data_IF_827491013270
#
_entry.id   IF_827491013270
#
_cell.length_a   1.000
_cell.length_b   1.000
_cell.length_c   1.000
_cell.angle_alpha   90.00
_cell.angle_beta   90.00
_cell.angle_gamma   90.00
#
_symmetry.space_group_name_H-M   'P 1'
#
loop_
_entity.id
_entity.type
_entity.pdbx_description
1 polymer ?
#
# COMPACT_ATOMS: atom_id res chain seq x y z
N UNK A 1 -42.96 5.06 -31.03
CA UNK A 1 -42.58 3.38 -30.95
C UNK A 1 -41.01 3.05 -31.38
N UNK A 2 -39.98 3.44 -30.35
CA UNK A 2 -38.23 3.02 -30.10
C UNK A 2 -38.30 2.95 -28.49
N UNK A 3 -38.01 1.40 -28.51
CA UNK A 3 -37.97 0.98 -26.50
C UNK A 3 -36.86 1.04 -26.27
N UNK A 4 -36.80 1.76 -25.01
CA UNK A 4 -35.53 1.83 -24.58
C UNK A 4 -35.22 0.75 -23.80
N UNK A 5 -33.86 0.33 -23.88
CA UNK A 5 -33.38 -1.14 -23.11
C UNK A 5 -32.79 -0.32 -21.97
N UNK A 6 -33.42 -0.87 -20.93
CA UNK A 6 -32.69 -0.32 -19.77
C UNK A 6 -32.10 -2.19 -19.48
N UNK A 7 -30.68 -2.11 -19.42
CA UNK A 7 -29.99 -2.81 -18.67
C UNK A 7 -30.30 -3.37 -17.35
N UNK A 8 -31.34 -4.31 -17.20
CA UNK A 8 -31.13 -4.78 -16.03
C UNK A 8 -29.77 -5.29 -15.07
N UNK A 9 -30.02 -4.50 -14.03
CA UNK A 9 -28.59 -5.03 -12.99
C UNK A 9 -29.09 -6.74 -12.66
N UNK A 10 -28.33 -7.48 -12.93
CA UNK A 10 -28.76 -8.50 -12.17
C UNK A 10 -28.12 -8.58 -10.45
N UNK A 11 -29.22 -8.89 -10.01
CA UNK A 11 -29.04 -8.69 -8.58
C UNK A 11 -29.26 -10.24 -8.84
N UNK A 12 -27.75 -10.63 -7.89
CA UNK A 12 -28.46 -12.24 -8.01
C UNK A 12 -28.43 -12.25 -6.56
N UNK A 13 -28.84 -11.64 -5.74
CA UNK A 13 -29.58 -11.82 -4.48
C UNK A 13 -28.78 -12.38 -3.58
N UNK A 14 -27.17 -12.17 -3.97
CA UNK A 14 -26.32 -12.24 -2.81
C UNK A 14 -25.35 -11.13 -1.83
N UNK A 15 -26.34 -10.26 -1.83
CA UNK A 15 -25.98 -8.47 -0.82
C UNK A 15 -25.51 -9.04 0.56
N UNK A 16 -25.07 -9.84 0.71
CA UNK A 16 -24.37 -9.56 1.96
C UNK A 16 -22.45 -10.59 1.78
N UNK A 17 -22.50 -10.95 0.36
CA UNK A 17 -21.12 -11.40 0.42
C UNK A 17 -20.46 -10.82 -0.77
N UNK A 18 -18.89 -10.57 -0.85
CA UNK A 18 -18.16 -9.86 -1.91
C UNK A 18 -16.53 -10.11 -2.10
N UNK A 19 -16.32 -10.17 -3.21
CA UNK A 19 -14.58 -10.81 -3.17
C UNK A 19 -14.24 -9.52 -3.67
N UNK A 20 -12.95 -8.98 -3.80
CA UNK A 20 -12.11 -8.32 -4.38
C UNK A 20 -10.47 -8.53 -3.58
N UNK A 21 -9.81 -7.92 -4.64
CA UNK A 21 -8.44 -8.01 -5.14
C UNK A 21 -8.30 -6.48 -5.48
N UNK A 22 -6.69 -6.79 -4.48
CA UNK A 22 -5.70 -5.13 -4.71
C UNK A 22 -4.55 -5.30 -4.72
N UNK A 23 -3.96 -4.63 -5.89
CA UNK A 23 -2.11 -4.73 -5.93
C UNK A 23 -1.58 -4.36 -4.78
N UNK A 24 -0.15 -4.46 -4.31
CA UNK A 24 0.40 -3.78 -3.47
C UNK A 24 0.75 -2.39 -3.82
N UNK A 25 1.08 -1.35 -3.38
CA UNK A 25 2.18 -0.46 -3.95
C UNK A 25 3.23 0.19 -3.17
N UNK A 26 3.69 0.28 -3.96
CA UNK A 26 5.30 1.18 -3.28
C UNK A 26 5.49 2.59 -3.39
N UNK A 27 5.68 3.12 -1.92
CA UNK A 27 5.80 4.31 -1.84
C UNK A 27 6.92 5.12 -2.15
N UNK A 28 7.28 6.39 -3.48
CA UNK A 28 8.42 7.13 -4.34
C UNK A 28 8.64 7.88 -3.42
N UNK A 29 7.61 8.78 -2.88
CA UNK A 29 7.49 9.77 -1.48
C UNK A 29 6.97 8.86 -0.37
N UNK A 30 7.47 8.96 0.30
CA UNK A 30 7.12 8.15 1.86
C UNK A 30 6.02 8.89 2.25
N UNK A 31 4.98 8.06 3.11
CA UNK A 31 4.27 8.08 3.53
C UNK A 31 4.63 7.35 5.74
N UNK A 32 5.37 8.79 6.52
CA UNK A 32 5.92 8.52 7.64
C UNK A 32 5.42 9.48 8.80
N UNK A 33 4.38 8.71 9.42
CA UNK A 33 3.67 9.86 10.76
C UNK A 33 2.31 10.20 10.56
N UNK A 34 1.87 10.56 11.31
CA UNK A 34 0.25 10.98 11.58
C UNK A 34 0.16 12.03 12.14
N UNK A 35 -0.94 13.17 11.22
CA UNK A 35 -1.65 14.48 11.89
C UNK A 35 -2.63 13.81 12.85
N UNK A 36 -3.43 12.72 12.27
CA UNK A 36 -4.65 12.55 12.79
C UNK A 36 -4.38 10.46 12.80
N UNK A 37 -4.49 10.04 13.95
CA UNK A 37 -4.61 8.86 14.40
C UNK A 37 -5.57 7.88 13.83
N UNK A 38 -6.98 8.59 14.56
CA UNK A 38 -8.11 8.03 14.19
C UNK A 38 -8.29 8.20 13.09
N UNK A 39 -8.73 9.09 12.32
CA UNK A 39 -8.47 8.92 10.93
C UNK A 39 -7.35 8.66 10.33
N UNK A 40 -6.11 8.36 10.89
CA UNK A 40 -5.43 7.51 9.87
C UNK A 40 -5.08 9.07 8.60
N UNK A 41 -5.02 10.58 8.91
CA UNK A 41 -4.49 11.63 8.28
C UNK A 41 -2.54 11.50 8.58
N UNK A 42 -2.12 11.50 7.19
CA UNK A 42 -0.51 11.67 7.27
C UNK A 42 -0.10 13.36 7.59
N UNK A 43 0.70 13.42 7.91
CA UNK A 43 1.70 14.34 7.90
C UNK A 43 1.93 15.30 6.67
N UNK A 44 1.95 14.44 5.67
CA UNK A 44 2.60 14.99 4.40
C UNK A 44 1.98 14.11 3.36
N UNK A 45 1.69 15.12 2.22
CA UNK A 45 1.25 13.93 0.96
C UNK A 45 1.97 13.32 0.55
N UNK A 46 2.08 12.07 -0.16
CA UNK A 46 2.80 10.46 -0.46
C UNK A 46 2.46 10.33 -2.20
N UNK A 47 2.90 9.93 -2.74
CA UNK A 47 3.21 9.14 -4.01
C UNK A 47 4.08 7.54 -4.00
N UNK A 48 3.29 7.03 -4.62
CA UNK A 48 3.68 5.78 -5.10
C UNK A 48 3.22 4.80 -6.70
N UNK A 49 3.70 3.95 -6.36
CA UNK A 49 3.25 2.79 -8.10
C UNK A 49 2.89 2.19 -7.20
N UNK A 50 1.21 1.34 -7.75
CA UNK A 50 0.75 0.04 -7.55
C UNK A 50 1.58 -0.94 -8.45
N UNK A 51 1.62 -1.79 -7.93
CA UNK A 51 2.76 -3.48 -8.56
C UNK A 51 2.11 -4.48 -9.41
N UNK A 52 2.17 -4.37 -10.42
CA UNK A 52 1.78 -6.11 -10.71
C UNK A 52 2.01 -7.18 -10.01
N UNK A 53 1.19 -8.21 -10.06
CA UNK A 53 1.99 -9.32 -9.33
C UNK A 53 2.10 -9.75 -7.92
N UNK A 54 1.40 -7.94 -6.96
CA UNK A 54 1.73 -8.67 -5.40
C UNK A 54 0.36 -8.41 -5.16
N UNK A 55 -0.40 -8.90 -5.41
CA UNK A 55 -2.31 -9.04 -5.39
C UNK A 55 -2.90 -9.62 -3.94
N UNK A 56 -3.52 -9.23 -3.54
CA UNK A 56 -4.24 -9.58 -2.16
C UNK A 56 -5.63 -10.00 -2.96
N UNK A 57 -6.27 -11.31 -2.53
CA UNK A 57 -7.32 -11.11 -3.00
C UNK A 57 -8.40 -11.51 -1.38
N UNK A 58 -9.78 -10.93 -0.87
CA UNK A 58 -10.28 -11.09 0.05
C UNK A 58 -11.55 -10.76 -0.46
N UNK A 59 -12.74 -12.01 0.57
CA UNK A 59 -13.57 -12.23 0.49
C UNK A 59 -14.32 -11.59 2.17
N UNK A 60 -15.32 -11.15 2.01
CA UNK A 60 -16.22 -10.37 3.28
C UNK A 60 -18.03 -11.25 2.84
N UNK A 61 -17.84 -11.74 4.24
CA UNK A 61 -19.83 -12.11 4.28
C UNK A 61 -19.98 -11.59 5.35
N UNK A 62 -20.98 -10.46 5.50
CA UNK A 62 -21.63 -10.55 6.98
C UNK A 62 -23.22 -11.29 7.07
N UNK A 63 -23.28 -11.63 7.99
CA UNK A 63 -24.75 -12.26 9.02
C UNK A 63 -25.88 -12.28 8.12
N UNK A 64 -26.78 -12.61 7.50
CA UNK A 64 -27.97 -12.55 6.64
C UNK A 64 -29.16 -12.63 8.22
N UNK A 65 -28.64 -12.81 9.29
CA UNK A 65 -29.36 -12.88 10.77
C UNK A 65 -29.70 -11.18 11.05
N UNK A 66 -28.86 -10.32 10.40
CA UNK A 66 -28.81 -9.08 11.01
C UNK A 66 -28.89 -8.55 12.24
N UNK A 67 -27.90 -9.61 13.13
CA UNK A 67 -27.77 -9.06 14.99
C UNK A 67 -26.53 -10.05 15.11
N UNK A 68 -25.36 -8.67 15.31
CA UNK A 68 -24.40 -8.81 15.80
C UNK A 68 -24.34 -9.00 17.46
N UNK A 69 -23.17 -10.40 17.24
CA UNK A 69 -23.01 -11.22 18.35
C UNK A 69 -21.07 -10.69 18.63
N UNK A 70 -20.67 -9.71 18.01
CA UNK A 70 -19.56 -10.00 18.44
C UNK A 70 -18.09 -10.18 18.11
N UNK A 71 -18.74 -11.48 17.11
CA UNK A 71 -18.18 -12.38 16.67
C UNK A 71 -17.49 -11.91 15.21
N UNK A 72 -16.87 -10.99 14.74
CA UNK A 72 -16.57 -10.80 13.16
C UNK A 72 -14.94 -12.17 13.47
N UNK A 73 -14.60 -13.01 12.25
CA UNK A 73 -13.83 -13.61 12.25
C UNK A 73 -12.77 -13.49 11.02
N UNK A 74 -11.89 -13.42 11.48
CA UNK A 74 -10.52 -13.39 9.82
C UNK A 74 -9.83 -14.42 9.94
N UNK A 75 -9.76 -14.62 8.50
CA UNK A 75 -9.04 -15.89 8.09
C UNK A 75 -7.96 -15.29 7.32
N UNK A 76 -6.48 -15.79 6.99
CA UNK A 76 -5.45 -15.13 6.61
C UNK A 76 -4.56 -16.12 6.14
N UNK A 77 -4.44 -17.02 4.85
CA UNK A 77 -4.51 -18.09 4.38
C UNK A 77 -4.68 -19.43 5.14
N UNK A 78 -5.79 -19.17 4.97
CA UNK A 78 -6.91 -20.24 5.50
C UNK A 78 -6.50 -20.74 7.30
N UNK A 79 -6.07 -19.48 7.61
CA UNK A 79 -5.61 -19.67 9.21
C UNK A 79 -6.39 -18.70 9.93
N UNK A 80 -6.98 -18.88 11.05
CA UNK A 80 -7.69 -18.11 11.72
C UNK A 80 -7.08 -17.44 12.40
N UNK A 81 -7.14 -16.03 12.75
CA UNK A 81 -6.29 -15.13 12.88
C UNK A 81 -7.37 -14.50 14.43
N UNK A 82 -6.63 -13.71 15.36
CA UNK A 82 -7.18 -13.42 16.27
C UNK A 82 -6.29 -12.51 16.94
N UNK A 83 -6.60 -11.45 18.07
CA UNK A 83 -5.76 -10.39 18.44
C UNK A 83 -5.79 -8.84 17.76
N UNK A 84 -4.53 -8.44 17.41
CA UNK A 84 -4.56 -7.28 16.68
C UNK A 84 -4.71 -7.15 15.11
N UNK A 85 -5.13 -8.28 14.63
CA UNK A 85 -5.06 -8.87 13.69
C UNK A 85 -6.87 -8.30 12.91
N UNK A 86 -7.48 -9.06 13.78
CA UNK A 86 -8.72 -9.49 13.62
C UNK A 86 -9.52 -7.88 14.26
N UNK A 87 -9.11 -7.59 15.12
CA UNK A 87 -9.40 -5.92 16.23
C UNK A 87 -9.13 -4.90 14.78
N UNK A 88 -8.39 -4.75 13.89
CA UNK A 88 -7.84 -3.99 12.80
C UNK A 88 -9.08 -4.19 11.59
N UNK A 89 -9.07 -5.37 11.18
CA UNK A 89 -10.08 -5.74 10.55
C UNK A 89 -11.87 -5.66 10.88
N UNK A 90 -11.87 -5.19 11.93
CA UNK A 90 -13.16 -5.08 12.83
C UNK A 90 -13.56 -3.78 12.68
N UNK A 91 -12.20 -2.75 13.07
CA UNK A 91 -12.48 -1.37 13.46
C UNK A 91 -12.96 -1.02 11.81
N UNK A 92 -12.14 -1.72 10.98
CA UNK A 92 -12.85 -1.13 9.28
C UNK A 92 -14.23 -1.34 9.16
N UNK A 93 -14.83 -2.46 8.92
CA UNK A 93 -16.01 -3.39 9.23
C UNK A 93 -16.99 -2.65 10.17
N UNK A 94 -16.26 -2.16 11.38
CA UNK A 94 -17.36 -1.09 12.02
C UNK A 94 -17.70 0.43 11.20
N UNK A 95 -16.75 0.72 10.74
CA UNK A 95 -16.80 2.03 9.87
C UNK A 95 -17.87 1.70 8.54
N UNK A 96 -18.10 0.43 8.00
CA UNK A 96 -18.70 -0.35 6.80
C UNK A 96 -19.78 0.08 7.15
N UNK A 97 -20.43 -0.41 8.75
CA UNK A 97 -21.58 -1.14 9.03
C UNK A 97 -22.29 0.25 9.07
N UNK A 98 -21.20 1.65 10.30
CA UNK A 98 -22.16 2.40 10.22
C UNK A 98 -22.69 3.18 9.02
N UNK A 99 -21.87 3.32 7.86
CA UNK A 99 -22.13 3.67 6.36
C UNK A 99 -23.42 3.08 5.66
N UNK A 100 -23.50 1.47 6.09
CA UNK A 100 -24.35 1.22 5.45
C UNK A 100 -25.78 1.12 6.73
N UNK A 101 -25.55 1.15 7.34
CA UNK A 101 -26.61 1.37 8.59
C UNK A 101 -27.45 0.11 9.00
N UNK A 102 -26.41 -0.76 9.17
CA UNK A 102 -26.40 -2.24 9.36
C UNK A 102 -25.65 -2.59 10.45
N UNK A 103 -26.04 -3.66 11.28
CA UNK A 103 -25.46 -4.43 12.58
C UNK A 103 -24.99 -5.85 12.56
N UNK A 104 -24.76 -6.37 11.70
CA UNK A 104 -24.38 -8.08 11.46
C UNK A 104 -22.51 -8.52 11.88
N UNK A 105 -22.57 -9.58 12.61
CA UNK A 105 -21.05 -9.90 12.68
C UNK A 105 -20.77 -10.27 10.49
N UNK A 106 -19.19 -10.35 10.18
CA UNK A 106 -18.52 -10.45 9.44
C UNK A 106 -17.55 -11.93 9.48
N UNK A 107 -17.36 -12.70 8.05
CA UNK A 107 -16.47 -13.43 8.13
C UNK A 107 -15.82 -12.53 6.89
N UNK A 108 -14.13 -12.73 7.21
CA UNK A 108 -13.41 -11.95 6.31
C UNK A 108 -12.35 -13.25 6.18
N UNK A 109 -12.03 -13.79 4.71
CA UNK A 109 -11.06 -14.49 4.87
C UNK A 109 -9.89 -13.86 3.66
N UNK A 110 -8.80 -13.73 3.60
CA UNK A 110 -7.38 -12.82 2.78
C UNK A 110 -6.55 -13.85 2.45
N UNK A 111 -6.09 -13.83 1.06
CA UNK A 111 -5.44 -14.72 0.44
C UNK A 111 -4.43 -13.68 -0.02
N UNK A 112 -2.94 -13.82 0.00
CA UNK A 112 -2.02 -13.04 -0.98
C UNK A 112 -1.02 -13.73 -1.80
N UNK A 113 -0.90 -13.46 -2.67
CA UNK A 113 -0.42 -14.13 -3.74
C UNK A 113 0.99 -14.71 -3.87
N UNK A 114 1.57 -13.67 -2.85
CA UNK A 114 3.13 -13.87 -2.34
C UNK A 114 2.98 -14.09 -0.76
N UNK A 115 3.64 -15.31 -0.32
CA UNK A 115 4.09 -15.41 1.07
C UNK A 115 3.92 -14.27 2.02
N UNK A 116 2.59 -14.07 3.08
CA UNK A 116 3.04 -12.95 4.62
C UNK A 116 4.27 -13.07 4.66
N UNK A 117 5.12 -13.50 4.89
CA UNK A 117 6.55 -13.41 5.44
C UNK A 117 7.62 -12.56 4.47
N UNK A 118 7.13 -12.70 3.29
CA UNK A 118 8.26 -11.67 2.36
C UNK A 118 8.37 -10.62 2.42
N UNK A 119 7.59 -9.55 3.52
CA UNK A 119 7.99 -8.24 4.09
C UNK A 119 8.08 -7.37 3.21
N UNK A 120 7.02 -7.92 2.00
CA UNK A 120 6.72 -6.61 0.97
C UNK A 120 5.42 -6.32 1.35
N UNK A 121 4.59 -4.62 1.60
CA UNK A 121 3.52 -4.12 1.59
C UNK A 121 2.05 -4.64 1.79
N UNK A 122 2.03 -5.49 2.34
CA UNK A 122 0.75 -7.03 2.06
C UNK A 122 -0.47 -5.85 3.02
N UNK A 123 -0.46 -5.36 4.06
CA UNK A 123 -0.97 -4.31 4.67
C UNK A 123 -1.48 -3.38 3.58
N UNK A 124 -1.11 -2.89 2.46
CA UNK A 124 -1.41 -2.05 1.44
C UNK A 124 -2.93 -2.13 0.55
N UNK A 125 -2.50 -3.56 -0.30
CA UNK A 125 -3.53 -4.04 -0.80
C UNK A 125 -4.58 -4.80 0.38
N UNK A 126 -3.85 -5.63 1.22
CA UNK A 126 -5.36 -6.43 1.86
C UNK A 126 -6.31 -5.50 2.67
N UNK A 127 -5.80 -3.81 2.89
CA UNK A 127 -6.83 -3.66 3.29
C UNK A 127 -7.96 -2.71 1.96
N UNK A 128 -7.20 -2.63 0.85
CA UNK A 128 -7.83 -1.77 -0.38
C UNK A 128 -8.71 -2.92 -0.67
N UNK A 129 -8.30 -4.07 -0.45
CA UNK A 129 -9.71 -5.38 -1.14
C UNK A 129 -10.12 -5.56 -0.03
N UNK A 130 -10.05 -5.01 1.45
CA UNK A 130 -10.85 -5.61 2.84
C UNK A 130 -12.15 -4.68 2.22
N UNK A 131 -11.93 -3.33 2.21
CA UNK A 131 -12.39 -1.86 2.07
C UNK A 131 -13.51 -2.19 0.95
N UNK A 132 -13.16 -2.62 -0.67
CA UNK A 132 -13.52 -2.32 -1.46
C UNK A 132 -14.56 -4.32 -1.52
N UNK A 133 -14.23 -5.29 -0.74
CA UNK A 133 -15.27 -5.97 -0.31
C UNK A 133 -16.16 -5.80 0.45
N UNK A 134 -15.39 -5.35 1.50
CA UNK A 134 -16.51 -5.07 2.48
C UNK A 134 -17.84 -4.06 2.10
N UNK A 135 -17.17 -2.82 1.39
CA UNK A 135 -18.15 -1.87 1.27
C UNK A 135 -19.50 -2.61 0.31
N UNK A 136 -19.05 -3.24 -0.95
CA UNK A 136 -19.88 -3.92 -1.80
C UNK A 136 -20.62 -5.16 -1.14
N UNK A 137 -19.95 -5.78 -0.23
CA UNK A 137 -20.68 -6.68 0.51
C UNK A 137 -21.73 -6.54 1.52
N UNK A 138 -21.86 -5.07 2.05
CA UNK A 138 -22.68 -4.12 2.73
C UNK A 138 -23.56 -3.40 1.31
N UNK A 139 -23.31 -3.70 0.66
CA UNK A 139 -24.86 -2.95 0.17
C UNK A 139 -24.62 -1.07 -0.91
N UNK A 140 -22.99 -0.75 -0.56
CA UNK A 140 -22.36 0.68 -0.74
C UNK A 140 -22.12 0.82 -1.94
N UNK A 141 -21.96 1.33 -2.80
CA UNK A 141 -21.86 1.95 -3.92
C UNK A 141 -21.02 3.22 -3.73
N UNK A 142 -19.70 3.20 -3.35
CA UNK A 142 -18.50 4.28 -3.40
C UNK A 142 -17.98 4.73 -4.28
N UNK A 143 -17.93 5.68 -4.91
CA UNK A 143 -16.75 6.03 -6.21
C UNK A 143 -14.98 5.56 -5.48
N UNK A 144 -14.31 5.81 -6.72
CA UNK A 144 -13.02 5.57 -5.95
C UNK A 144 -12.53 6.50 -4.92
N UNK A 145 -12.53 7.78 -4.98
CA UNK A 145 -12.20 8.47 -3.81
C UNK A 145 -12.62 7.84 -2.38
N UNK A 146 -14.19 7.64 -2.21
CA UNK A 146 -14.91 7.26 -1.56
C UNK A 146 -14.13 5.81 -1.30
N UNK A 147 -14.05 5.26 -1.18
CA UNK A 147 -13.34 3.73 -1.22
C UNK A 147 -12.06 3.98 -1.01
N UNK A 148 -11.29 4.93 -0.98
CA UNK A 148 -9.74 5.65 -0.98
C UNK A 148 -9.56 5.82 0.32
N UNK A 149 -11.17 6.56 0.62
CA UNK A 149 -10.87 7.15 2.42
C UNK A 149 -11.01 6.13 3.35
N UNK A 150 -12.27 5.00 2.73
CA UNK A 150 -12.61 4.22 3.79
C UNK A 150 -10.76 3.46 3.53
N UNK A 151 -10.50 2.88 2.72
CA UNK A 151 -9.32 2.40 2.80
C UNK A 151 -7.88 2.72 3.58
N UNK A 152 -7.95 4.05 3.32
CA UNK A 152 -7.24 4.85 4.35
C UNK A 152 -7.23 4.31 6.06
N UNK A 153 -8.62 4.22 6.27
CA UNK A 153 -8.93 3.87 8.00
C UNK A 153 -8.32 2.87 8.58
N UNK A 154 -8.50 2.05 7.61
CA UNK A 154 -7.93 0.48 7.77
C UNK A 154 -5.93 0.58 7.83
N UNK A 155 -5.66 1.24 6.82
CA UNK A 155 -3.89 1.42 6.72
C UNK A 155 -3.90 2.37 6.06
N UNK A 156 -2.75 3.52 6.32
CA UNK A 156 -3.10 4.76 5.41
C UNK A 156 -2.10 4.51 4.12
N UNK A 157 -2.01 3.73 3.72
CA UNK A 157 -0.87 3.28 2.59
C UNK A 157 -2.09 2.25 1.84
N UNK A 158 -3.15 1.94 2.00
CA UNK A 158 -4.30 1.02 1.36
C UNK A 158 -4.90 2.12 0.35
N UNK A 159 -4.93 3.39 0.84
CA UNK A 159 -5.74 4.52 0.00
C UNK A 159 -5.38 4.88 -1.31
N UNK A 160 -4.10 4.41 -1.52
CA UNK A 160 -3.25 4.30 -3.07
C UNK A 160 -3.26 3.31 -3.50
N UNK A 161 -3.79 2.14 -3.04
CA UNK A 161 -3.82 0.67 -3.52
C UNK A 161 -5.11 0.24 -4.48
N UNK A 162 -5.97 1.50 -3.95
CA UNK A 162 -7.58 1.53 -4.74
C UNK A 162 -7.06 1.93 -6.21
N UNK A 163 -5.99 2.76 -6.80
CA UNK A 163 -5.66 3.06 -8.18
C UNK A 163 -4.51 2.32 -8.89
N UNK A 164 -4.69 2.11 -10.02
CA UNK A 164 -3.48 1.54 -10.48
C UNK A 164 -2.24 2.30 -10.93
N UNK A 165 -1.62 1.56 -11.37
CA UNK A 165 0.00 3.01 -12.14
C UNK A 165 0.68 3.93 -10.91
N UNK A 166 -0.10 4.94 -10.93
CA UNK A 166 0.95 6.27 -10.23
C UNK A 166 -0.79 6.54 -8.99
N UNK A 167 -0.22 6.53 -7.92
CA UNK A 167 -1.62 7.08 -7.27
C UNK A 167 -0.55 7.85 -6.09
N UNK A 168 -1.38 9.30 -5.90
CA UNK A 168 -1.29 10.49 -5.09
C UNK A 168 -1.95 10.28 -3.73
N UNK A 169 -2.04 10.28 -2.38
CA UNK A 169 -2.83 10.61 -1.58
C UNK A 169 -2.15 12.02 -0.84
N UNK A 170 -3.36 12.58 -0.62
CA UNK A 170 -3.29 14.09 -0.35
C UNK A 170 -3.12 13.83 1.34
N UNK A 171 -2.79 14.79 1.52
CA UNK A 171 -2.72 14.63 3.40
C UNK A 171 -3.78 14.86 4.18
N UNK A 172 -4.59 16.25 2.57
CA UNK A 172 -5.91 16.56 3.66
C UNK A 172 -5.95 17.18 4.80
N UNK A 173 -6.74 17.86 5.38
CA UNK A 173 -6.89 18.41 6.79
C UNK A 173 -8.62 17.49 7.28
N UNK A 174 -8.82 16.89 6.92
CA UNK A 174 -9.62 16.49 7.65
C UNK A 174 -10.13 14.86 6.76
N UNK A 175 -10.94 14.21 7.12
CA UNK A 175 -11.49 12.85 6.60
C UNK A 175 -11.74 13.19 4.92
N UNK A 176 -12.40 14.59 4.74
CA UNK A 176 -12.84 14.24 3.17
C UNK A 176 -12.46 14.68 2.57
N UNK A 177 -10.96 15.27 3.09
CA UNK A 177 -9.81 15.73 2.02
C UNK A 177 -8.74 14.90 1.89
N UNK A 178 -8.85 14.25 2.97
CA UNK A 178 -7.24 13.31 3.30
C UNK A 178 -7.85 11.76 1.96
N UNK A 179 -7.74 11.73 0.67
CA UNK A 179 -7.80 10.36 -0.04
C UNK A 179 -6.46 10.56 -1.11
N UNK A 180 -6.52 9.09 -1.68
CA UNK A 180 -5.42 9.06 -3.10
C UNK A 180 -6.13 9.42 -4.17
N UNK A 181 -5.61 9.66 -5.40
CA UNK A 181 -5.86 9.90 -6.66
C UNK A 181 -4.78 9.10 -7.15
N UNK A 182 -5.72 8.92 -8.99
CA UNK A 182 -4.71 8.54 -10.21
C UNK A 182 -3.75 9.63 -9.98
N UNK A 183 -2.62 9.32 -11.01
CA UNK A 183 -1.73 10.59 -11.36
C UNK A 183 -1.04 9.79 -12.60
N UNK A 184 -1.51 10.46 -13.74
CA UNK A 184 -1.47 10.23 -14.85
C UNK A 184 0.39 10.00 -15.13
N UNK A 185 1.33 9.19 -15.68
CA UNK A 185 2.27 8.73 -15.81
C UNK A 185 3.06 8.34 -17.33
N UNK A 186 4.22 9.30 -17.85
CA UNK A 186 4.07 9.18 -19.27
C UNK A 186 5.63 7.73 -18.89
N UNK A 187 5.57 7.81 -17.92
CA UNK A 187 7.10 6.97 -17.62
C UNK A 187 6.84 5.57 -17.58
N UNK A 188 7.72 4.61 -18.31
CA UNK A 188 7.77 3.02 -17.90
C UNK A 188 7.89 2.46 -16.91
N UNK A 189 7.96 2.82 -15.80
CA UNK A 189 8.57 2.18 -14.35
C UNK A 189 8.32 1.09 -14.33
N UNK A 190 9.37 0.29 -13.16
CA UNK A 190 9.18 -0.58 -12.90
C UNK A 190 10.49 -0.73 -11.25
N UNK A 191 9.75 -1.29 -10.53
CA UNK A 191 10.70 -1.62 -9.54
C UNK A 191 11.46 -3.23 -9.11
N UNK A 192 12.24 -2.75 -8.61
CA UNK A 192 13.60 -4.08 -8.55
C UNK A 192 13.22 -4.31 -6.70
N UNK A 193 12.61 -5.63 -6.44
CA UNK A 193 12.58 -5.84 -4.99
C UNK A 193 13.90 -6.71 -4.44
N UNK A 194 14.53 -6.35 -3.61
CA UNK A 194 15.90 -6.93 -3.02
C UNK A 194 15.12 -7.52 -1.65
N UNK A 195 15.26 -9.09 -1.25
CA UNK A 195 14.52 -9.58 0.06
C UNK A 195 15.84 -9.47 0.44
N UNK A 196 16.03 -9.09 1.68
CA UNK A 196 16.72 -9.33 2.89
C UNK A 196 16.36 -9.92 3.85
N UNK A 197 15.26 -9.45 4.12
CA UNK A 197 14.53 -10.73 5.28
C UNK A 197 13.19 -10.28 5.50
N UNK A 198 12.76 -11.49 5.79
CA UNK A 198 11.08 -11.68 5.39
C UNK A 198 10.78 -12.09 7.21
N UNK A 199 11.69 -11.66 8.34
CA UNK A 199 11.44 -12.02 9.51
C UNK A 199 10.48 -10.49 9.93
N UNK A 200 9.40 -11.04 11.23
CA UNK A 200 8.65 -10.27 11.60
C UNK A 200 9.33 -9.04 12.19
N UNK A 201 8.93 -7.62 11.64
CA UNK A 201 9.74 -6.33 12.40
C UNK A 201 9.54 -6.15 14.18
N UNK A 202 10.86 -6.01 14.35
CA UNK A 202 10.73 -5.67 15.95
C UNK A 202 9.60 -4.93 16.42
N UNK A 203 9.80 -3.63 15.45
CA UNK A 203 9.16 -2.38 16.47
C UNK A 203 7.77 -2.39 14.72
N UNK A 204 6.53 -2.35 15.41
CA UNK A 204 5.61 -2.09 14.08
C UNK A 204 5.48 -0.96 13.51
N UNK A 205 5.07 -0.61 12.36
CA UNK A 205 5.56 0.75 11.38
C UNK A 205 4.49 2.10 12.03
N UNK A 206 3.06 1.42 12.58
CA UNK A 206 2.62 2.15 13.32
C UNK A 206 3.25 3.01 14.49
N UNK A 207 3.56 2.11 15.21
CA UNK A 207 4.59 2.60 16.37
C UNK A 207 5.47 3.28 16.65
N UNK A 208 6.51 2.61 15.49
CA UNK A 208 7.87 3.27 14.83
C UNK A 208 7.44 5.16 14.01
N UNK A 209 6.52 5.10 13.39
CA UNK A 209 6.07 6.48 12.85
C UNK A 209 5.73 7.38 14.09
N UNK A 210 4.48 6.82 14.85
CA UNK A 210 4.62 7.57 16.01
C UNK A 210 5.79 8.24 16.42
N UNK A 211 6.56 7.28 17.07
CA UNK A 211 7.53 7.27 17.71
C UNK A 211 8.60 8.62 17.23
N UNK A 212 8.67 8.59 15.89
CA UNK A 212 9.70 9.01 14.80
C UNK A 212 8.84 10.85 15.18
N UNK A 213 7.28 10.71 14.57
CA UNK A 213 6.63 12.22 15.08
C UNK A 213 7.52 12.67 16.32
N UNK A 214 6.85 12.03 17.33
CA UNK A 214 6.68 13.13 18.64
C UNK A 214 8.62 13.19 19.59
N UNK A 215 9.63 12.15 18.74
CA UNK A 215 10.47 12.03 19.56
C UNK A 215 11.87 12.80 18.65
N UNK A 216 12.13 12.37 17.17
CA UNK A 216 12.53 12.66 15.91
C UNK A 216 13.65 14.19 16.17
N UNK A 217 14.54 14.51 16.39
CA UNK A 217 14.86 15.81 16.16
C UNK A 217 14.84 16.14 14.76
N UNK A 218 14.50 15.60 13.69
CA UNK A 218 14.67 15.66 12.06
C UNK A 218 13.18 15.72 11.37
N UNK A 219 12.22 15.21 12.33
CA UNK A 219 11.30 14.97 11.79
C UNK A 219 10.50 16.27 11.28
N UNK A 220 10.44 17.27 11.78
CA UNK A 220 9.41 18.28 11.04
C UNK A 220 10.13 18.75 9.86
N UNK A 221 11.67 18.96 10.07
CA UNK A 221 12.72 19.21 8.37
C UNK A 221 12.31 18.20 7.50
N UNK A 222 12.62 17.20 7.77
CA UNK A 222 12.14 15.93 6.84
C UNK A 222 10.77 16.36 6.32
N UNK A 223 9.34 16.69 7.03
CA UNK A 223 7.90 16.61 6.47
C UNK A 223 7.93 18.09 5.58
N UNK A 224 9.01 19.20 6.33
CA UNK A 224 8.74 20.46 4.94
C UNK A 224 9.46 20.69 3.62
N UNK A 225 10.99 19.52 3.44
CA UNK A 225 11.79 18.87 2.54
C UNK A 225 10.81 17.88 1.77
N UNK A 226 9.76 17.31 2.40
CA UNK A 226 8.80 16.56 1.77
C UNK A 226 8.27 16.90 0.92
N UNK A 227 7.51 18.06 1.38
CA UNK A 227 6.44 19.03 0.23
C UNK A 227 6.95 19.32 -0.76
N UNK A 228 8.46 19.61 -0.95
CA UNK A 228 9.00 20.01 -1.98
C UNK A 228 9.45 18.78 -3.09
N UNK A 229 9.99 17.76 -2.05
CA UNK A 229 10.37 16.47 -2.66
C UNK A 229 9.21 16.19 -3.78
N UNK A 230 8.10 16.03 -3.12
CA UNK A 230 6.98 15.91 -3.76
C UNK A 230 6.22 16.68 -5.22
N UNK A 231 6.22 17.87 -5.10
CA UNK A 231 6.42 19.15 -5.46
C UNK A 231 7.63 19.08 -7.54
N UNK A 232 8.45 18.39 -6.87
CA UNK A 232 9.74 17.98 -7.56
C UNK A 232 9.33 16.51 -8.55
N UNK A 233 8.82 15.81 -7.51
CA UNK A 233 8.66 14.49 -8.20
C UNK A 233 7.32 14.47 -9.55
N UNK A 234 6.42 14.98 -8.96
CA UNK A 234 5.38 15.68 -9.82
C UNK A 234 5.65 16.27 -11.05
N UNK A 235 6.76 16.49 -10.74
CA UNK A 235 6.79 17.98 -12.42
C UNK A 235 7.97 16.60 -12.86
N UNK A 236 8.86 15.47 -12.32
CA UNK A 236 9.88 14.61 -13.09
C UNK A 236 9.22 13.89 -13.59
N UNK A 237 7.83 13.34 -13.45
CA UNK A 237 7.02 12.73 -14.03
C UNK A 237 6.36 13.21 -15.09
N UNK A 238 6.16 14.41 -15.19
CA UNK A 238 5.31 15.51 -15.97
C UNK A 238 5.88 15.27 -17.27
N UNK A 239 7.54 15.65 -16.95
CA UNK A 239 8.30 16.06 -17.95
C UNK A 239 8.96 14.22 -18.85
N UNK A 240 8.89 13.11 -17.82
CA UNK A 240 9.58 12.10 -18.20
C UNK A 240 11.22 11.79 -18.07
N UNK A 241 11.33 12.63 -16.56
CA UNK A 241 13.03 12.55 -16.43
C UNK A 241 13.08 11.76 -15.56
N UNK A 242 12.91 10.28 -15.61
CA UNK A 242 13.38 9.39 -14.77
C UNK A 242 14.03 9.35 -13.78
N UNK A 243 15.62 10.37 -14.05
CA UNK A 243 16.72 9.84 -13.17
C UNK A 243 16.57 11.20 -12.22
N UNK A 244 15.97 12.14 -12.30
CA UNK A 244 15.42 13.28 -11.63
C UNK A 244 14.60 12.80 -10.65
N UNK A 245 13.56 11.61 -11.12
CA UNK A 245 12.35 11.37 -10.28
C UNK A 245 13.18 10.15 -9.43
N UNK A 246 14.19 9.45 -9.83
CA UNK A 246 15.33 8.46 -9.35
C UNK A 246 15.56 9.27 -7.93
N UNK A 247 16.29 10.28 -8.07
CA UNK A 247 16.86 10.98 -7.23
C UNK A 247 16.48 11.28 -6.01
N UNK A 248 15.40 11.89 -6.20
CA UNK A 248 14.08 12.52 -5.29
C UNK A 248 13.78 11.44 -4.30
N UNK A 249 13.17 10.28 -5.20
CA UNK A 249 12.69 8.74 -4.40
C UNK A 249 13.76 8.54 -3.32
N UNK A 250 15.02 8.35 -3.62
CA UNK A 250 15.55 7.64 -3.25
C UNK A 250 16.38 8.84 -2.07
N UNK A 251 16.63 10.19 -1.73
CA UNK A 251 16.87 11.64 -1.02
C UNK A 251 15.72 11.32 0.07
N UNK A 252 14.70 11.03 -0.41
CA UNK A 252 13.41 10.98 0.15
C UNK A 252 13.33 10.12 1.56
N UNK A 253 13.55 8.68 0.72
CA UNK A 253 13.30 7.68 1.39
C UNK A 253 14.55 7.66 2.56
N UNK A 254 15.95 7.83 2.36
CA UNK A 254 17.21 8.09 3.45
C UNK A 254 16.47 8.93 4.31
N UNK A 255 16.44 10.08 4.11
CA UNK A 255 15.57 10.70 4.90
C UNK A 255 14.54 10.34 6.12
N UNK A 256 13.60 9.26 5.68
CA UNK A 256 12.58 9.03 6.11
C UNK A 256 13.22 8.03 7.18
N UNK A 257 14.04 7.52 6.57
CA UNK A 257 14.92 6.44 7.88
C UNK A 257 15.67 7.59 8.61
N UNK A 258 16.68 8.14 8.20
CA UNK A 258 17.25 9.24 9.28
C UNK A 258 16.28 9.89 10.26
N UNK A 259 14.94 10.67 10.09
CA UNK A 259 14.13 10.39 11.12
C UNK A 259 13.75 9.01 12.08
N UNK A 260 13.70 8.13 11.68
CA UNK A 260 13.50 6.82 12.41
C UNK A 260 14.86 6.99 13.66
N UNK A 261 16.20 6.50 12.53
CA UNK A 261 17.40 6.36 13.40
C UNK A 261 17.57 7.44 14.61
N UNK A 262 17.42 8.87 14.77
CA UNK A 262 17.27 10.34 15.68
C UNK A 262 15.83 10.20 16.33
N UNK A 263 14.55 9.13 16.22
CA UNK A 263 14.18 8.98 17.17
C UNK A 263 14.44 8.79 18.34
N UNK A 264 13.66 8.87 19.84
CA UNK A 264 14.44 8.59 21.17
C UNK A 264 12.91 7.31 21.77
N UNK A 265 13.03 6.40 22.25
CA UNK A 265 14.37 5.36 21.47
C UNK A 265 14.47 5.50 19.94
N UNK A 266 15.80 5.12 19.32
CA UNK A 266 16.15 5.00 18.03
C UNK A 266 15.62 3.72 17.46
N UNK A 267 14.67 4.01 16.21
CA UNK A 267 14.22 2.72 15.45
C UNK A 267 15.21 2.63 14.40
N UNK A 268 15.88 1.16 14.46
CA UNK A 268 16.85 1.20 12.80
C UNK A 268 15.77 -0.74 12.50
N UNK A 269 15.39 0.19 10.93
CA UNK A 269 14.88 -1.19 10.28
C UNK A 269 16.49 -1.68 9.46
N UNK A 270 17.46 -1.32 9.56
CA UNK A 270 18.43 -1.55 8.74
C UNK A 270 19.12 -2.52 8.84
N UNK A 271 19.22 -3.90 7.77
CA UNK A 271 20.49 -4.77 8.11
C UNK A 271 21.54 -4.75 8.03
N UNK A 272 22.33 -5.47 7.74
CA UNK A 272 23.81 -5.30 6.89
C UNK A 272 23.47 -5.66 5.50
N UNK A 273 22.53 -6.63 5.39
CA UNK A 273 22.38 -7.09 3.79
C UNK A 273 21.42 -5.68 3.73
N UNK A 274 20.66 -4.93 4.34
CA UNK A 274 20.32 -3.66 3.71
C UNK A 274 21.09 -2.48 3.09
N UNK A 275 22.07 -2.71 3.93
CA UNK A 275 23.40 -2.16 3.55
C UNK A 275 24.35 -2.33 2.36
N UNK A 276 24.25 -3.50 2.20
CA UNK A 276 25.26 -4.12 0.90
C UNK A 276 24.33 -4.08 -0.48
N UNK A 277 22.91 -4.31 0.09
CA UNK A 277 21.88 -3.94 -1.05
C UNK A 277 21.84 -2.47 -1.75
N UNK A 278 21.90 -1.82 -0.71
CA UNK A 278 22.32 -0.03 -1.09
C UNK A 278 23.48 0.22 -1.98
N UNK A 279 24.95 -0.19 -1.51
CA UNK A 279 25.76 -0.19 -1.81
C UNK A 279 26.26 -1.16 -3.34
N UNK A 280 25.31 -2.07 -3.78
CA UNK A 280 25.08 -3.12 -4.90
C UNK A 280 24.01 -2.10 -5.62
N UNK A 281 23.45 -1.35 -5.44
CA UNK A 281 22.24 -0.32 -5.83
C UNK A 281 23.47 0.91 -6.33
N UNK A 282 23.84 1.65 -5.57
CA UNK A 282 24.62 2.48 -6.48
C UNK A 282 25.73 2.09 -7.63
N UNK A 283 26.51 1.44 -7.03
CA UNK A 283 27.37 0.23 -8.02
C UNK A 283 26.43 0.48 -9.40
N UNK A 284 25.50 -0.31 -9.17
CA UNK A 284 24.56 -0.56 -10.71
C UNK A 284 24.71 0.86 -11.12
N UNK A 285 23.71 1.67 -10.43
CA UNK A 285 23.47 3.27 -11.07
C UNK A 285 25.00 4.08 -11.39
N UNK A 286 26.02 3.36 -11.26
CA UNK A 286 27.39 4.03 -11.37
C UNK A 286 27.56 3.51 -12.66
N UNK A 287 27.53 2.43 -12.88
CA UNK A 287 27.20 1.45 -14.22
C UNK A 287 26.37 1.94 -15.39
N UNK A 288 25.79 3.09 -14.90
CA UNK A 288 25.30 3.83 -16.10
C UNK A 288 23.98 3.21 -16.32
N UNK A 289 23.40 2.69 -15.85
CA UNK A 289 22.04 1.60 -15.22
C UNK A 289 20.68 2.88 -14.59
N UNK A 290 19.46 3.19 -15.27
CA UNK A 290 18.60 4.20 -14.24
C UNK A 290 18.30 2.84 -12.83
N UNK A 291 18.88 3.64 -11.84
CA UNK A 291 18.66 2.13 -10.41
C UNK A 291 18.41 3.14 -9.21
N UNK A 292 17.86 3.51 -8.28
CA UNK A 292 17.49 4.40 -7.17
C UNK A 292 17.02 4.13 -6.18
N UNK A 293 17.61 3.52 -5.02
CA UNK A 293 16.66 3.13 -4.02
C UNK A 293 16.21 3.59 -3.09
N UNK A 294 15.39 2.67 -2.83
CA UNK A 294 13.60 3.10 -1.86
C UNK A 294 13.75 2.21 -0.88
N UNK A 295 13.00 2.23 0.32
CA UNK A 295 13.16 1.82 1.70
C UNK A 295 11.73 2.25 2.07
N UNK A 296 10.93 0.70 2.13
CA UNK A 296 10.10 1.59 3.78
C UNK A 296 10.42 0.91 5.35
N UNK A 297 9.23 0.79 5.64
CA UNK A 297 9.04 0.37 7.27
C UNK A 297 9.73 -0.59 7.51
N UNK A 298 11.39 -1.14 7.05
CA UNK A 298 12.05 -3.12 7.09
C UNK A 298 13.02 -3.11 6.34
N UNK A 299 13.74 -3.92 6.62
CA UNK A 299 15.27 -3.96 5.77
C UNK A 299 15.38 -4.11 4.28
N UNK A 300 14.01 -4.91 3.51
CA UNK A 300 14.02 -5.10 2.49
C UNK A 300 14.24 -3.58 1.71
N UNK A 301 15.41 -3.80 0.43
CA UNK A 301 15.54 -2.56 -0.54
C UNK A 301 14.92 -2.69 -1.86
N UNK A 302 14.25 -1.96 -2.24
CA UNK A 302 13.91 -1.74 -3.51
C UNK A 302 14.43 -0.86 -4.48
N UNK A 303 13.97 -0.93 -6.09
CA UNK A 303 14.89 -0.30 -6.62
C UNK A 303 14.14 0.14 -7.90
N UNK A 304 13.88 1.72 -7.77
CA UNK A 304 13.22 2.24 -9.36
C UNK A 304 14.18 2.30 -10.32
N UNK A 305 13.26 2.27 -11.42
CA UNK A 305 14.25 1.81 -12.67
C UNK A 305 13.26 2.03 -13.75
N UNK A 306 13.33 1.62 -15.43
CA UNK A 306 12.37 1.48 -15.84
C UNK A 306 12.52 0.56 -16.36
N UNK A 307 11.00 -0.15 -16.96
CA UNK A 307 11.05 -1.21 -17.77
C UNK A 307 11.64 -1.99 -18.88
N UNK A 308 12.28 -1.33 -19.23
CA UNK A 308 13.54 -1.44 -20.03
C UNK A 308 14.35 -2.08 -19.68
N UNK A 309 14.82 -1.30 -18.14
CA UNK A 309 16.14 -1.42 -17.53
C UNK A 309 16.09 -2.91 -16.80
N UNK A 310 14.77 -2.45 -16.44
CA UNK A 310 14.33 -3.85 -14.59
C UNK A 310 15.32 -5.16 -15.08
N UNK A 311 14.91 -5.81 -16.33
CA UNK A 311 15.64 -7.47 -16.34
C UNK A 311 17.66 -7.40 -16.09
N UNK A 312 18.05 -5.72 -16.82
CA UNK A 312 19.24 -5.51 -16.39
C UNK A 312 19.63 -5.66 -15.41
N UNK A 313 18.79 -4.69 -14.49
CA UNK A 313 19.26 -3.88 -13.12
C UNK A 313 19.13 -4.98 -12.18
N UNK A 314 18.62 -6.27 -12.04
CA UNK A 314 17.90 -7.59 -11.54
C UNK A 314 19.02 -8.51 -11.77
N UNK A 315 19.32 -8.78 -12.76
CA UNK A 315 20.14 -9.30 -13.59
C UNK A 315 21.56 -9.39 -12.68
N UNK A 316 22.28 -7.71 -12.70
CA UNK A 316 23.46 -7.14 -12.18
C UNK A 316 22.96 -7.11 -10.67
N UNK A 317 22.22 -6.94 -10.10
CA UNK A 317 21.96 -6.88 -8.59
C UNK A 317 22.22 -8.33 -7.96
N UNK A 318 21.84 -9.26 -8.51
CA UNK A 318 21.74 -10.65 -8.26
C UNK A 318 23.50 -10.99 -8.43
N UNK A 319 24.00 -10.75 -9.97
CA UNK A 319 25.93 -11.19 -9.52
C UNK A 319 26.07 -10.27 -7.99
N UNK A 320 25.83 -9.45 -8.00
CA UNK A 320 26.63 -8.38 -6.83
C UNK A 320 26.19 -9.11 -5.40
N UNK A 321 24.58 -9.48 -5.52
CA UNK A 321 24.74 -9.93 -3.51
C UNK A 321 24.15 -11.65 -4.21
N UNK A 322 25.13 -12.40 -3.85
CA UNK A 322 24.68 -13.84 -4.02
C UNK A 322 24.02 -14.33 -2.76
N UNK A 323 23.22 -14.86 -3.21
CA UNK A 323 22.39 -15.49 -1.93
C UNK A 323 21.05 -14.55 -1.42
N UNK A 324 20.51 -13.65 -2.42
CA UNK A 324 19.71 -12.54 -1.89
C UNK A 324 18.83 -13.04 -3.26
N UNK A 325 17.09 -13.05 -2.84
CA UNK A 325 16.03 -12.93 -4.06
C UNK A 325 16.30 -11.81 -4.43
N UNK A 326 15.78 -11.74 -5.32
CA UNK A 326 15.64 -10.41 -6.39
C UNK A 326 14.65 -10.22 -7.64
N UNK A 327 13.42 -9.67 -7.00
CA UNK A 327 12.36 -9.65 -8.42
C UNK A 327 12.29 -8.48 -8.67
N UNK A 328 11.88 -8.36 -9.99
CA UNK A 328 11.33 -6.99 -11.15
C UNK A 328 9.87 -6.76 -11.05
N UNK A 329 8.71 -5.88 -11.17
CA UNK A 329 7.40 -5.88 -10.91
C UNK A 329 7.14 -4.51 -11.86
N UNK A 330 6.13 -4.42 -12.41
CA UNK A 330 6.16 -3.59 -13.37
C UNK A 330 4.53 -2.89 -12.64
N UNK A 331 4.27 -1.22 -13.15
CA UNK A 331 2.60 -1.11 -12.36
C UNK A 331 1.84 -2.32 -12.92
N UNK A 332 0.86 -2.11 -11.90
CA UNK A 332 -0.21 -2.83 -11.89
C UNK A 332 -1.39 -2.12 -11.90
N UNK A 333 -2.70 -2.91 -11.96
CA UNK A 333 -4.30 -2.80 -11.59
C UNK A 333 -4.41 -2.12 -10.08
N UNK A 334 -5.15 -1.32 -10.16
CA UNK A 334 -5.94 -0.69 -8.82
C UNK A 334 -6.91 -2.01 -8.10
N UNK A 335 -7.82 -1.87 -7.79
CA UNK A 335 -8.82 -2.20 -7.06
C UNK A 335 -9.64 -2.76 -7.56
N UNK A 336 -10.09 -4.54 -7.91
CA UNK A 336 -10.74 -4.89 -8.92
C UNK A 336 -11.95 -6.16 -8.09
N UNK A 337 -13.57 -5.76 -8.04
CA UNK A 337 -14.24 -6.88 -7.52
C UNK A 337 -14.14 -7.85 -8.52
N UNK A 338 -14.26 -9.22 -7.57
CA UNK A 338 -13.84 -10.27 -8.64
C UNK A 338 -15.89 -10.68 -8.33
N UNK A 339 -15.95 -11.34 -9.62
CA UNK A 339 -17.47 -11.71 -10.04
C UNK A 339 -17.26 -13.69 -9.55
N UNK A 340 -18.06 -13.84 -8.30
CA UNK A 340 -18.42 -14.93 -7.58
C UNK A 340 -19.17 -15.46 -8.99
N UNK A 341 -17.88 -16.61 -9.74
CA UNK A 341 -18.12 -17.81 -10.69
C UNK A 341 -19.29 -18.51 -9.13
N UNK A 342 -20.45 -18.72 -9.20
CA UNK A 342 -20.89 -19.83 -8.68
C UNK A 342 -20.70 -21.13 -9.00
N UNK A 343 -19.71 -21.93 -8.03
CA UNK A 343 -19.95 -23.51 -8.60
C UNK A 343 -20.97 -23.96 -8.47
N UNK A 344 -21.76 -24.24 -9.70
CA UNK A 344 -22.35 -25.43 -10.23
C UNK A 344 -22.10 -26.00 -9.81
#
# INVERSE_FOLDING_TARGET
MIARHNGEALDDGTGYHAVASANANIALIKYWGKADEALIIPRMSSLSLTLADLETTTSVSFDRSGRRTGHDRLYIDDSEREGKALQRVSALLDVVRDMAGMDADAVVSSHNTMPYEAGLASSSSAFAALAAAASHAAGLQLDERELSRLARRGSGSACRSVYGGMALWHAGHDDASSYAEHIDCPLDLAIVVILVSGEQKKIPSREAMRRSVQTSALYDAWVRSGADDLEQALEAVKLGDVARLGAIVQSNSLGMHATMMTARPPVMYWLPGSVAALQAVDEVRQGGLNAWATMDAGPNVKVLTTQREAARVEHDLRAALPGFEVHSHVAGPGVRLRTTQGHA
#
